data_IF_113756663896
#
_entry.id   IF_113756663896
#
_cell.length_a   1.000
_cell.length_b   1.000
_cell.length_c   1.000
_cell.angle_alpha   90.00
_cell.angle_beta   90.00
_cell.angle_gamma   90.00
#
_symmetry.space_group_name_H-M   'P 1'
#
loop_
_entity.id
_entity.type
_entity.pdbx_description
1 polymer ?
#
# COMPACT_ATOMS: atom_id res chain seq x y z
N UNK A 1 -3.22 4.48 59.30
CA UNK A 1 -3.41 5.38 58.47
C UNK A 1 -2.62 5.32 57.38
N UNK A 2 -2.94 4.00 56.60
CA UNK A 2 -1.46 3.92 55.34
C UNK A 2 -2.29 4.71 53.86
N UNK A 3 -1.41 5.41 53.28
CA UNK A 3 -1.69 6.18 51.83
C UNK A 3 -2.09 4.64 51.31
N UNK A 4 -3.18 5.15 50.44
CA UNK A 4 -3.22 3.94 48.87
C UNK A 4 -2.70 4.47 47.95
N UNK A 5 -1.64 4.06 47.33
CA UNK A 5 -0.92 4.35 46.33
C UNK A 5 -2.27 3.68 44.92
N UNK A 6 -2.58 4.54 44.21
CA UNK A 6 -3.50 4.56 43.31
C UNK A 6 -2.56 4.01 41.75
N UNK A 7 -2.21 3.04 41.67
CA UNK A 7 -1.39 2.64 40.36
C UNK A 7 -2.28 3.12 39.14
N UNK A 8 -2.20 4.07 38.46
CA UNK A 8 -2.22 4.05 37.03
C UNK A 8 -1.44 3.34 36.22
N UNK A 9 -2.23 2.50 35.70
CA UNK A 9 -1.92 1.39 34.40
C UNK A 9 -1.03 2.17 33.48
N UNK A 10 0.49 1.90 33.41
CA UNK A 10 1.25 2.33 32.96
C UNK A 10 0.70 1.98 31.17
N UNK A 11 0.70 2.71 30.30
CA UNK A 11 0.97 2.47 28.98
C UNK A 11 2.07 1.85 28.68
N UNK A 12 2.19 0.57 28.07
CA UNK A 12 2.83 -0.09 28.03
C UNK A 12 3.53 0.63 26.61
N UNK A 13 4.98 0.59 26.82
CA UNK A 13 5.59 1.16 25.69
C UNK A 13 5.72 -0.03 24.69
N UNK A 14 5.36 1.17 22.83
CA UNK A 14 5.15 0.01 22.35
C UNK A 14 6.40 -0.81 21.60
N UNK A 15 7.62 -0.86 22.74
CA UNK A 15 8.38 -1.60 22.47
C UNK A 15 7.71 -3.13 22.98
N UNK A 16 7.30 -3.04 24.06
CA UNK A 16 6.97 -4.44 24.89
C UNK A 16 6.19 -5.63 24.23
N UNK A 17 5.14 -4.65 23.44
CA UNK A 17 4.46 -5.76 22.17
C UNK A 17 5.41 -6.57 20.90
N UNK A 18 6.51 -6.19 20.50
CA UNK A 18 7.56 -6.78 19.86
C UNK A 18 8.12 -8.10 20.42
N UNK A 19 8.47 -7.88 21.70
CA UNK A 19 9.26 -9.07 22.03
C UNK A 19 8.86 -10.34 22.69
N UNK A 20 7.23 -10.36 22.36
CA UNK A 20 6.71 -11.87 22.87
C UNK A 20 6.80 -13.47 22.02
N UNK A 21 7.22 -13.27 20.45
CA UNK A 21 7.75 -14.07 19.93
C UNK A 21 9.20 -14.38 19.35
N UNK A 22 9.90 -15.30 19.04
CA UNK A 22 10.96 -15.60 18.13
C UNK A 22 10.59 -15.66 16.86
N UNK A 23 11.12 -14.49 15.96
CA UNK A 23 10.89 -14.43 14.63
C UNK A 23 11.08 -15.77 13.83
N UNK A 24 10.41 -16.20 12.73
CA UNK A 24 10.85 -17.21 12.08
C UNK A 24 12.11 -17.51 11.68
N UNK A 25 13.13 -18.21 10.89
CA UNK A 25 14.22 -17.82 9.98
C UNK A 25 14.04 -17.22 8.82
N UNK A 26 15.32 -16.46 8.68
CA UNK A 26 14.57 -15.87 7.40
C UNK A 26 14.25 -16.61 6.35
N UNK A 27 13.52 -16.59 5.17
CA UNK A 27 13.62 -17.56 4.13
C UNK A 27 14.52 -17.14 3.24
N UNK A 28 15.04 -18.25 3.02
CA UNK A 28 16.52 -17.84 1.71
C UNK A 28 15.83 -18.07 0.32
N UNK A 29 16.34 -17.62 -0.83
CA UNK A 29 16.23 -17.57 -1.94
C UNK A 29 15.34 -18.79 -2.63
N UNK A 30 15.97 -19.77 -1.85
CA UNK A 30 15.33 -21.41 -2.51
C UNK A 30 13.92 -21.58 -1.68
N UNK A 31 13.48 -21.18 -0.32
CA UNK A 31 12.60 -21.09 0.19
C UNK A 31 11.61 -19.88 -0.87
N UNK A 32 11.75 -19.28 -1.57
CA UNK A 32 10.92 -18.09 -2.59
C UNK A 32 10.38 -18.77 -3.24
N UNK A 33 11.63 -19.70 -3.68
CA UNK A 33 11.53 -20.17 -5.67
C UNK A 33 10.61 -21.67 -5.38
N UNK A 34 10.61 -22.15 -3.99
CA UNK A 34 10.01 -23.24 -3.27
C UNK A 34 8.14 -22.84 -3.37
N UNK A 35 8.16 -21.69 -3.06
CA UNK A 35 6.88 -21.12 -2.50
C UNK A 35 6.26 -20.81 -4.06
N UNK A 36 7.40 -20.01 -4.80
CA UNK A 36 6.62 -19.67 -6.30
C UNK A 36 6.22 -21.23 -7.18
N UNK A 37 7.20 -22.06 -7.00
CA UNK A 37 6.97 -23.01 -7.47
C UNK A 37 5.58 -23.96 -7.19
N UNK A 38 5.52 -24.26 -6.03
CA UNK A 38 4.43 -24.55 -5.52
C UNK A 38 2.97 -23.89 -5.94
N UNK A 39 3.28 -22.20 -5.92
CA UNK A 39 1.91 -21.35 -5.81
C UNK A 39 1.32 -21.73 -7.35
N UNK A 40 2.69 -21.86 -8.86
CA UNK A 40 2.87 -22.66 -10.11
C UNK A 40 2.38 -24.24 -9.90
N UNK A 41 1.98 -24.51 -9.36
CA UNK A 41 1.60 -25.99 -8.82
C UNK A 41 0.14 -26.51 -8.40
N UNK A 42 -0.47 -25.13 -8.05
CA UNK A 42 -1.90 -24.62 -7.99
C UNK A 42 -3.13 -25.00 -9.39
N UNK A 43 -3.72 -26.14 -9.19
CA UNK A 43 -4.61 -26.29 -10.52
C UNK A 43 -4.95 -25.14 -11.59
N UNK A 44 -4.10 -25.35 -12.81
CA UNK A 44 -4.77 -24.31 -14.00
C UNK A 44 -5.72 -24.94 -14.42
N UNK A 45 -7.25 -24.16 -14.16
CA UNK A 45 -8.25 -23.73 -14.60
C UNK A 45 -8.74 -22.38 -14.51
N UNK A 46 -8.68 -21.90 -13.45
CA UNK A 46 -8.84 -20.50 -13.13
C UNK A 46 -8.27 -19.46 -12.76
N UNK A 47 -6.96 -19.64 -12.43
CA UNK A 47 -5.91 -18.88 -12.22
C UNK A 47 -5.78 -16.99 -12.89
N UNK A 48 -6.20 -17.28 -14.34
CA UNK A 48 -6.56 -16.05 -15.01
C UNK A 48 -7.81 -15.39 -14.58
N UNK A 49 -8.66 -16.37 -14.06
CA UNK A 49 -10.34 -16.23 -14.05
C UNK A 49 -10.18 -15.04 -12.19
N UNK A 50 -9.08 -15.46 -11.76
CA UNK A 50 -9.06 -15.49 -10.51
C UNK A 50 -8.09 -14.10 -10.34
N UNK A 51 -7.28 -13.27 -11.11
CA UNK A 51 -6.64 -12.53 -11.29
C UNK A 51 -7.48 -11.17 -12.04
N UNK A 52 -7.88 -11.74 -13.31
CA UNK A 52 -8.72 -11.07 -14.20
C UNK A 52 -9.99 -11.12 -14.11
N UNK A 53 -10.76 -11.90 -13.27
CA UNK A 53 -12.14 -11.96 -12.85
C UNK A 53 -12.80 -12.79 -14.35
N UNK A 54 -13.83 -12.57 -14.58
CA UNK A 54 -14.64 -13.49 -15.31
C UNK A 54 -14.43 -13.00 -16.91
N UNK A 55 -14.33 -13.81 -17.68
CA UNK A 55 -13.67 -13.26 -19.37
C UNK A 55 -15.16 -11.86 -19.53
N UNK A 56 -16.65 -12.02 -19.41
CA UNK A 56 -17.64 -10.89 -19.42
C UNK A 56 -17.35 -9.76 -18.73
N UNK A 57 -16.35 -10.09 -17.87
CA UNK A 57 -15.86 -8.15 -17.18
C UNK A 57 -14.75 -7.70 -17.82
N UNK A 58 -14.27 -8.49 -19.21
CA UNK A 58 -13.01 -7.70 -19.91
C UNK A 58 -13.08 -6.98 -20.42
N UNK A 59 -14.61 -7.01 -21.40
CA UNK A 59 -15.20 -5.73 -22.36
C UNK A 59 -16.55 -4.81 -21.83
N UNK A 60 -15.84 -3.68 -22.43
CA UNK A 60 -17.08 -3.24 -21.89
C UNK A 60 -18.77 -2.81 -22.49
N UNK A 61 -19.63 -2.51 -21.25
CA UNK A 61 -19.27 -0.92 -20.49
C UNK A 61 -18.76 -2.15 -19.46
N UNK A 62 -17.80 -1.93 -18.80
CA UNK A 62 -16.83 -1.88 -17.12
C UNK A 62 -18.00 -1.38 -16.30
N UNK A 63 -17.99 -2.36 -14.72
CA UNK A 63 -18.58 -1.63 -13.92
C UNK A 63 -17.94 -0.03 -12.94
N UNK A 64 -18.92 0.66 -12.69
CA UNK A 64 -18.62 1.91 -12.17
C UNK A 64 -17.02 1.94 -11.38
N UNK A 65 -16.60 1.09 -10.75
CA UNK A 65 -15.26 0.46 -10.07
C UNK A 65 -14.50 -0.29 -9.98
N UNK A 66 -14.72 -0.63 -11.89
CA UNK A 66 -14.14 -1.45 -12.47
C UNK A 66 -12.48 -1.21 -12.56
N UNK A 67 -11.74 -1.77 -12.09
CA UNK A 67 -9.93 -1.47 -12.87
C UNK A 67 -10.04 -1.56 -14.22
N UNK A 68 -10.73 -2.44 -15.04
CA UNK A 68 -10.32 -2.48 -16.15
C UNK A 68 -11.07 -0.97 -16.99
N UNK A 69 -11.77 -0.05 -16.03
CA UNK A 69 -11.82 1.06 -16.35
C UNK A 69 -10.78 2.06 -16.82
N UNK A 70 -9.64 1.81 -16.21
CA UNK A 70 -7.67 2.36 -16.79
C UNK A 70 -7.71 1.66 -18.14
N UNK A 71 -7.89 0.41 -18.32
CA UNK A 71 -7.48 0.13 -19.84
C UNK A 71 -8.71 0.28 -20.61
N UNK A 72 -8.83 1.52 -20.90
CA UNK A 72 -9.91 1.87 -21.55
C UNK A 72 -9.69 2.40 -23.44
N UNK A 73 -10.20 1.73 -24.28
CA UNK A 73 -10.08 2.05 -25.82
C UNK A 73 -9.94 3.55 -25.56
N UNK A 74 -11.22 4.14 -25.37
CA UNK A 74 -11.52 5.44 -24.91
C UNK A 74 -10.91 6.24 -24.37
N UNK A 75 -10.02 5.60 -23.39
CA UNK A 75 -9.33 6.71 -22.31
C UNK A 75 -7.58 6.46 -23.32
N UNK A 76 -7.11 6.34 -23.93
CA UNK A 76 -6.09 5.80 -24.12
C UNK A 76 -4.59 6.83 -23.11
N UNK A 77 -5.07 7.96 -22.96
CA UNK A 77 -4.00 8.51 -22.23
C UNK A 77 -4.05 7.93 -21.01
N UNK A 78 -5.09 7.70 -20.26
CA UNK A 78 -4.95 6.81 -19.00
C UNK A 78 -4.51 5.77 -18.97
N UNK A 79 -4.81 4.93 -20.20
CA UNK A 79 -4.65 3.63 -20.42
C UNK A 79 -2.88 3.62 -20.61
N UNK A 80 -2.18 4.27 -21.61
CA UNK A 80 -1.11 4.82 -21.47
C UNK A 80 -0.19 4.86 -20.48
N UNK A 81 -0.67 6.09 -19.74
CA UNK A 81 -0.01 6.31 -18.41
C UNK A 81 0.41 5.00 -17.34
N UNK A 82 -0.78 4.95 -16.87
CA UNK A 82 -1.16 3.26 -16.23
C UNK A 82 0.02 2.24 -17.32
N UNK A 83 0.12 2.03 -18.00
CA UNK A 83 0.95 1.17 -19.18
C UNK A 83 2.49 1.65 -18.73
N UNK A 84 2.62 2.91 -18.81
CA UNK A 84 4.43 3.67 -18.70
C UNK A 84 4.45 3.68 -17.33
N UNK A 85 3.53 3.69 -15.93
CA UNK A 85 3.81 3.48 -14.54
C UNK A 85 4.25 2.24 -13.97
N UNK A 86 3.73 1.49 -15.08
CA UNK A 86 3.46 -0.05 -14.64
C UNK A 86 4.76 -0.68 -15.03
N UNK A 87 5.44 -0.01 -15.97
CA UNK A 87 6.44 -1.32 -16.61
C UNK A 87 7.70 -0.42 -16.97
N UNK A 88 7.80 0.86 -16.17
CA UNK A 88 8.62 1.54 -16.31
C UNK A 88 9.44 1.53 -15.07
N UNK A 89 10.68 1.37 -14.60
CA UNK A 89 11.32 1.51 -13.50
C UNK A 89 11.61 2.76 -12.81
N UNK A 90 11.10 3.10 -11.70
CA UNK A 90 11.15 4.57 -10.48
C UNK A 90 11.51 4.00 -9.39
N UNK A 91 12.14 4.84 -8.64
CA UNK A 91 12.44 4.93 -7.24
C UNK A 91 11.53 5.32 -6.34
N UNK A 92 10.92 5.46 -5.03
CA UNK A 92 10.06 5.35 -4.57
C UNK A 92 10.49 6.31 -3.76
N UNK A 93 11.47 7.46 -3.92
CA UNK A 93 12.00 8.65 -3.18
C UNK A 93 12.01 9.91 -3.72
N UNK A 94 12.01 10.97 -2.90
CA UNK A 94 11.52 11.92 -4.06
C UNK A 94 12.82 12.84 -4.53
N UNK A 95 13.13 13.45 -5.59
CA UNK A 95 13.92 13.72 -6.95
C UNK A 95 15.13 14.08 -6.38
N UNK A 96 16.45 13.87 -6.20
CA UNK A 96 17.65 14.59 -5.46
C UNK A 96 17.96 15.98 -6.24
N UNK A 97 18.62 17.51 -5.40
CA UNK A 97 18.16 18.41 -5.77
C UNK A 97 18.86 18.72 -7.41
N UNK A 98 19.91 18.00 -7.47
CA UNK A 98 20.53 18.36 -8.81
C UNK A 98 19.39 17.85 -10.38
N UNK A 99 18.64 16.68 -9.91
CA UNK A 99 17.80 16.26 -10.58
C UNK A 99 16.73 17.22 -10.90
N UNK A 100 16.08 17.85 -9.46
CA UNK A 100 15.12 18.60 -10.34
C UNK A 100 15.44 20.36 -11.05
N UNK A 101 17.21 20.27 -10.84
CA UNK A 101 17.15 21.64 -11.32
C UNK A 101 17.70 21.37 -12.53
N UNK A 102 18.38 19.86 -13.43
CA UNK A 102 18.61 19.60 -14.62
C UNK A 102 17.56 18.72 -15.56
N UNK A 103 16.65 18.39 -15.41
CA UNK A 103 15.72 17.68 -15.64
C UNK A 103 14.04 18.70 -15.76
N UNK A 104 13.48 18.48 -16.67
CA UNK A 104 11.73 18.67 -16.31
C UNK A 104 11.14 17.79 -15.42
N UNK A 105 9.85 18.32 -15.18
CA UNK A 105 9.27 17.81 -13.92
C UNK A 105 8.53 16.40 -14.46
N UNK A 106 8.06 16.56 -16.03
CA UNK A 106 7.47 15.08 -16.59
C UNK A 106 8.87 13.99 -16.01
N UNK A 107 9.94 14.43 -16.24
CA UNK A 107 11.66 13.29 -16.67
C UNK A 107 11.90 13.11 -15.01
N UNK A 108 11.62 14.09 -13.92
CA UNK A 108 11.73 13.63 -12.41
C UNK A 108 10.60 12.84 -12.19
N UNK A 109 9.19 13.36 -12.34
CA UNK A 109 8.19 12.79 -11.73
C UNK A 109 7.98 11.15 -12.64
N UNK A 110 8.37 10.76 -13.58
CA UNK A 110 8.63 9.21 -14.06
C UNK A 110 9.84 8.45 -13.39
N UNK A 111 10.77 9.30 -12.98
CA UNK A 111 12.06 8.42 -12.39
C UNK A 111 12.13 8.37 -10.69
N UNK A 112 11.27 9.33 -9.99
CA UNK A 112 11.59 9.65 -8.66
C UNK A 112 9.78 10.15 -8.45
N UNK A 113 8.91 8.83 -8.15
CA UNK A 113 7.51 8.62 -7.77
C UNK A 113 7.73 8.25 -5.94
N UNK A 114 7.78 9.32 -5.12
CA UNK A 114 7.53 9.33 -3.27
C UNK A 114 5.95 8.94 -3.78
N UNK A 115 5.98 8.19 -2.04
CA UNK A 115 4.58 7.86 -1.99
C UNK A 115 3.83 9.48 -1.36
N UNK A 116 2.89 9.32 -1.66
CA UNK A 116 1.53 10.44 -2.47
C UNK A 116 0.54 10.03 -0.91
N UNK A 117 0.26 10.52 -0.44
CA UNK A 117 -1.07 10.45 0.16
C UNK A 117 -2.58 11.31 -0.13
N UNK A 118 -2.97 11.06 -0.09
CA UNK A 118 -4.59 11.72 -0.41
C UNK A 118 -5.67 10.88 0.19
N UNK A 119 -6.65 12.02 0.37
CA UNK A 119 -7.65 11.34 1.00
C UNK A 119 -9.13 11.78 0.21
N UNK A 120 -9.58 10.51 0.21
CA UNK A 120 -11.25 10.19 -0.44
C UNK A 120 -12.11 10.67 0.18
N UNK A 121 -13.46 11.19 -0.61
CA UNK A 121 -14.52 11.48 0.72
C UNK A 121 -15.24 10.37 0.93
N UNK A 122 -16.13 10.52 1.68
CA UNK A 122 -17.57 9.26 1.58
C UNK A 122 -17.90 9.63 0.45
N UNK A 123 -19.06 8.25 0.11
CA UNK A 123 -20.42 8.39 -0.78
C UNK A 123 -21.01 9.57 -1.18
N UNK A 124 -21.08 10.22 0.49
CA UNK A 124 -21.97 11.82 0.29
C UNK A 124 -20.85 13.13 0.39
N UNK A 125 -19.56 12.77 -0.41
CA UNK A 125 -18.42 14.10 -0.21
C UNK A 125 -18.43 14.46 1.04
N UNK A 126 -18.33 13.66 2.06
CA UNK A 126 -18.04 14.28 3.54
C UNK A 126 -16.27 13.46 3.53
N UNK A 127 -15.41 14.75 4.34
CA UNK A 127 -14.01 13.88 4.16
C UNK A 127 -13.72 14.27 5.62
N UNK A 128 -15.09 14.68 6.24
CA UNK A 128 -14.60 14.44 8.01
C UNK A 128 -15.61 13.95 8.43
N UNK A 129 -16.81 13.18 7.91
CA UNK A 129 -18.65 12.66 8.43
C UNK A 129 -17.91 11.99 9.54
N UNK A 130 -16.89 11.38 9.70
CA UNK A 130 -16.28 10.44 10.70
C UNK A 130 -15.11 10.81 11.96
N UNK A 131 -14.78 12.09 12.65
CA UNK A 131 -13.53 12.53 13.33
C UNK A 131 -13.16 11.92 13.84
N UNK A 132 -13.33 10.60 14.92
CA UNK A 132 -13.05 9.93 15.58
C UNK A 132 -12.37 8.61 14.81
N UNK A 133 -12.90 8.48 13.57
CA UNK A 133 -12.50 7.32 12.41
C UNK A 133 -11.50 7.68 11.56
N UNK A 134 -10.26 6.08 11.45
CA UNK A 134 -8.94 6.80 10.56
C UNK A 134 -9.49 5.36 9.57
N UNK A 135 -9.84 5.45 8.51
CA UNK A 135 -9.51 4.62 7.96
C UNK A 135 -8.09 4.49 6.57
N UNK A 136 -7.28 3.81 6.41
CA UNK A 136 -6.07 3.84 5.36
C UNK A 136 -6.26 2.80 4.49
N UNK A 137 -5.97 3.11 3.05
CA UNK A 137 -6.38 2.05 2.25
C UNK A 137 -4.25 2.13 2.13
N UNK A 138 -3.59 0.93 1.74
CA UNK A 138 -2.38 1.22 1.37
C UNK A 138 -2.69 0.31 0.21
N UNK A 139 -2.26 0.87 -1.49
CA UNK A 139 -2.19 0.15 -2.20
C UNK A 139 -1.46 -1.25 -2.41
N UNK A 140 -1.30 -2.03 -3.60
CA UNK A 140 -0.66 -3.54 -3.85
C UNK A 140 0.27 -3.10 -4.66
N UNK A 141 1.20 -3.57 -5.34
CA UNK A 141 2.25 -3.97 -6.43
C UNK A 141 1.11 -3.35 -7.73
N UNK A 142 2.18 -2.95 -9.12
CA UNK A 142 1.42 -2.69 -10.54
C UNK A 142 0.02 -1.54 -10.16
N UNK A 143 0.38 -0.55 -9.20
CA UNK A 143 -0.39 0.42 -9.11
C UNK A 143 -0.25 1.95 -9.55
N UNK A 144 -1.02 2.41 -10.25
CA UNK A 144 -0.60 4.22 -10.41
C UNK A 144 -1.70 4.52 -9.60
N UNK A 145 -0.79 6.00 -9.34
CA UNK A 145 -2.50 6.95 -8.78
C UNK A 145 -3.59 7.07 -9.00
N UNK A 146 -3.90 6.90 -10.50
CA UNK A 146 -5.06 6.67 -11.54
C UNK A 146 -5.76 5.35 -10.35
N UNK A 147 -5.36 4.17 -10.70
CA UNK A 147 -5.57 2.56 -9.75
C UNK A 147 -6.32 2.98 -8.27
N UNK A 148 -4.97 3.92 -8.16
CA UNK A 148 -5.32 4.40 -6.46
C UNK A 148 -6.47 5.03 -5.80
N UNK A 149 -6.88 5.53 -7.07
CA UNK A 149 -8.03 6.95 -6.27
C UNK A 149 -9.37 5.94 -6.57
N UNK A 150 -9.75 4.77 -7.93
CA UNK A 150 -10.57 4.36 -7.98
C UNK A 150 -10.70 2.94 -6.92
N UNK A 151 -9.79 2.66 -6.28
CA UNK A 151 -9.70 2.26 -5.25
C UNK A 151 -10.11 2.37 -4.04
N UNK A 152 -9.26 3.87 -3.68
CA UNK A 152 -9.86 4.62 -2.91
C UNK A 152 -11.42 4.98 -2.78
N UNK A 153 -11.71 5.38 -4.18
CA UNK A 153 -13.05 5.67 -4.16
C UNK A 153 -14.07 4.13 -3.88
N UNK A 154 -13.44 3.59 -4.75
CA UNK A 154 -14.63 1.96 -4.42
C UNK A 154 -14.64 1.87 -2.69
N UNK A 155 -13.82 1.73 -1.98
CA UNK A 155 -13.93 1.51 -0.68
C UNK A 155 -14.89 2.61 -0.04
N UNK A 156 -14.43 3.73 -0.40
CA UNK A 156 -15.56 4.81 0.05
C UNK A 156 -16.74 4.77 -0.04
N UNK A 157 -16.94 4.32 -0.94
CA UNK A 157 -18.29 3.85 -1.63
C UNK A 157 -19.01 2.79 -0.71
N UNK A 158 -18.40 1.39 -0.69
CA UNK A 158 -18.58 0.07 0.13
C UNK A 158 -18.54 0.66 1.71
N UNK A 159 -18.08 1.26 2.20
CA UNK A 159 -17.87 1.60 3.31
C UNK A 159 -18.61 2.58 3.84
N UNK A 160 -19.10 3.82 3.16
CA UNK A 160 -19.78 5.12 3.36
C UNK A 160 -18.76 5.76 4.33
N UNK A 161 -17.07 5.71 3.97
CA UNK A 161 -16.19 6.04 5.15
C UNK A 161 -15.52 6.98 4.40
N UNK A 162 -14.76 8.49 4.90
CA UNK A 162 -13.58 8.64 4.05
C UNK A 162 -12.38 7.84 4.36
N UNK A 163 -11.74 7.46 3.31
CA UNK A 163 -10.42 6.81 3.06
C UNK A 163 -9.29 7.64 2.88
N UNK A 164 -8.32 7.59 3.83
CA UNK A 164 -7.13 7.80 3.26
C UNK A 164 -6.21 7.02 2.65
N UNK A 165 -5.75 7.29 1.37
CA UNK A 165 -5.30 6.71 0.26
C UNK A 165 -3.80 6.86 0.92
N UNK A 166 -2.91 5.96 0.70
CA UNK A 166 -1.36 6.00 1.21
C UNK A 166 -1.03 5.24 -0.19
N UNK A 167 -0.48 5.97 -1.18
CA UNK A 167 -0.25 5.16 -2.79
C UNK A 167 1.71 5.31 -2.60
N UNK A 168 1.28 4.34 -2.40
CA UNK A 168 3.10 3.49 -2.90
C UNK A 168 2.77 3.42 -4.46
N UNK A 169 4.01 4.00 -5.18
CA UNK A 169 3.82 3.95 -6.55
C UNK A 169 4.85 3.19 -6.84
N UNK A 170 4.36 2.48 -7.90
CA UNK A 170 4.89 0.96 -8.33
C UNK A 170 6.26 1.56 -9.02
N UNK A 171 7.40 0.55 -8.97
CA UNK A 171 8.50 0.73 -9.30
C UNK A 171 9.00 0.05 -10.17
N UNK A 172 7.95 -0.44 -11.17
CA UNK A 172 7.89 -1.30 -11.95
C UNK A 172 7.03 -3.02 -11.66
N UNK A 173 6.36 -3.44 -12.50
CA UNK A 173 5.74 -4.85 -12.04
C UNK A 173 6.86 -5.60 -12.05
N UNK A 174 7.63 -6.35 -12.55
CA UNK A 174 9.21 -7.24 -12.16
C UNK A 174 9.63 -6.73 -10.88
N UNK A 175 9.88 -5.34 -10.77
CA UNK A 175 10.53 -4.82 -9.77
C UNK A 175 10.02 -4.75 -8.21
N UNK A 176 8.71 -4.67 -8.33
CA UNK A 176 7.79 -4.32 -7.42
C UNK A 176 7.75 -6.10 -6.98
N UNK A 177 7.60 -6.84 -7.58
CA UNK A 177 7.38 -8.41 -7.30
C UNK A 177 9.09 -8.96 -6.72
N UNK A 178 9.77 -8.80 -7.04
CA UNK A 178 11.20 -8.69 -6.56
C UNK A 178 11.47 -8.40 -5.40
N UNK A 179 10.78 -7.07 -5.09
CA UNK A 179 11.29 -6.42 -3.76
C UNK A 179 10.03 -7.15 -3.01
N UNK A 180 9.20 -7.68 -3.17
CA UNK A 180 7.67 -8.13 -2.69
C UNK A 180 8.39 -9.69 -2.26
N UNK A 181 8.90 -9.90 -3.15
CA UNK A 181 10.00 -11.13 -2.68
C UNK A 181 11.05 -11.58 -1.68
N UNK A 182 11.69 -10.40 -1.93
CA UNK A 182 12.90 -9.82 -1.57
C UNK A 182 12.59 -9.71 0.48
N UNK A 183 11.83 -8.31 0.20
CA UNK A 183 11.45 -8.17 1.45
C UNK A 183 10.67 -9.10 2.65
N UNK A 184 9.59 -10.35 1.62
CA UNK A 184 9.33 -11.39 2.50
C UNK A 184 10.65 -12.59 2.78
N UNK A 185 12.03 -12.32 2.21
CA UNK A 185 12.99 -13.55 2.58
C UNK A 185 14.04 -13.14 3.14
N UNK A 186 14.66 -11.55 2.85
CA UNK A 186 15.68 -11.07 3.33
C UNK A 186 15.79 -10.25 4.68
N UNK A 187 14.45 -10.09 5.36
CA UNK A 187 14.50 -9.83 6.72
C UNK A 187 15.34 -10.64 7.80
N UNK A 188 16.85 -10.51 8.06
CA UNK A 188 17.77 -10.78 8.71
C UNK A 188 17.32 -10.53 10.31
N UNK A 189 16.64 -9.19 10.40
CA UNK A 189 16.19 -8.72 11.61
C UNK A 189 15.45 -7.61 11.71
N UNK A 190 14.25 -7.35 12.07
CA UNK A 190 13.61 -6.22 11.89
C UNK A 190 13.74 -5.90 13.06
N UNK A 191 14.85 -4.95 13.81
CA UNK A 191 14.30 -4.27 14.35
C UNK A 191 13.70 -2.88 14.18
N UNK A 192 12.46 -2.90 14.96
CA UNK A 192 11.56 -2.11 14.85
C UNK A 192 12.43 -0.41 15.18
N UNK A 193 13.39 -0.31 16.37
CA UNK A 193 14.42 0.70 16.24
C UNK A 193 15.01 0.98 15.12
N UNK A 194 15.52 0.49 14.20
CA UNK A 194 16.61 0.77 13.12
C UNK A 194 15.66 0.85 11.58
N UNK A 195 15.44 2.24 12.05
CA UNK A 195 14.79 2.73 10.68
C UNK A 195 15.32 2.60 9.06
N UNK A 196 16.23 1.63 8.96
CA UNK A 196 16.98 1.00 7.74
C UNK A 196 16.57 -0.38 7.23
N UNK A 197 15.65 -0.83 7.76
CA UNK A 197 14.80 -2.04 7.37
C UNK A 197 13.47 -1.77 7.20
N UNK A 198 13.27 -0.75 6.54
CA UNK A 198 11.98 -0.22 6.01
C UNK A 198 12.33 0.40 5.19
N UNK A 199 11.07 0.44 3.82
CA UNK A 199 11.18 0.53 2.91
C UNK A 199 10.23 2.23 3.24
N UNK A 200 10.72 3.38 2.13
CA UNK A 200 10.39 4.81 2.50
C UNK A 200 8.99 4.46 2.58
N UNK A 201 8.08 3.66 2.01
CA UNK A 201 6.50 3.52 1.79
C UNK A 201 6.28 2.92 3.00
N UNK A 202 6.80 1.54 3.57
CA UNK A 202 6.28 1.24 4.34
C UNK A 202 6.31 2.27 6.04
N UNK A 203 7.61 2.91 5.61
CA UNK A 203 7.62 3.81 7.11
C UNK A 203 7.05 5.00 6.94
N UNK A 204 6.67 5.60 6.42
CA UNK A 204 5.55 6.51 5.88
C UNK A 204 4.12 5.92 6.46
N UNK A 205 3.78 4.62 6.09
CA UNK A 205 2.59 4.05 5.92
C UNK A 205 1.91 3.83 7.84
N UNK A 206 3.59 3.40 8.16
CA UNK A 206 3.24 3.31 9.83
C UNK A 206 3.31 4.63 10.29
N UNK A 207 4.27 5.51 10.23
CA UNK A 207 4.21 6.80 10.78
C UNK A 207 2.86 7.18 10.82
N UNK A 208 2.01 7.16 9.20
CA UNK A 208 0.53 7.79 9.54
C UNK A 208 -0.41 6.94 10.62
N UNK A 209 0.05 5.41 10.62
CA UNK A 209 -0.85 4.73 11.28
C UNK A 209 -0.92 5.21 13.11
N UNK A 210 0.61 5.30 13.50
CA UNK A 210 0.91 5.05 14.82
C UNK A 210 0.60 6.88 14.77
N UNK A 211 0.41 7.57 14.02
CA UNK A 211 -0.18 8.72 14.44
C UNK A 211 -1.62 9.10 14.65
N UNK A 212 -2.39 8.59 14.21
CA UNK A 212 -3.49 8.15 13.84
C UNK A 212 -3.89 7.59 15.16
N UNK A 213 -3.34 6.41 15.64
CA UNK A 213 -3.27 5.66 16.94
C UNK A 213 -3.19 6.32 18.31
N UNK A 214 -2.03 7.64 18.02
CA UNK A 214 -2.00 7.99 19.20
C UNK A 214 -2.91 9.51 19.40
N UNK A 215 -3.79 9.51 18.38
CA UNK A 215 -5.07 11.00 18.26
C UNK A 215 -5.75 10.69 19.79
N UNK A 216 -5.56 11.73 20.67
CA UNK A 216 -6.49 11.67 21.71
C UNK A 216 -8.12 10.82 21.00
N UNK A 217 -8.86 11.86 20.22
CA UNK A 217 -9.89 11.62 19.70
C UNK A 217 -10.14 10.33 18.83
N UNK A 218 -9.04 9.61 18.40
CA UNK A 218 -9.18 8.43 17.51
C UNK A 218 -9.88 7.27 18.97
N UNK A 219 -11.03 7.02 17.99
CA UNK A 219 -11.99 5.81 18.28
C UNK A 219 -11.93 4.46 17.99
N UNK A 220 -11.65 4.72 16.29
CA UNK A 220 -10.83 3.04 15.88
C UNK A 220 -10.01 3.73 14.56
N UNK A 221 -9.00 2.78 14.28
CA UNK A 221 -8.26 2.92 13.21
C UNK A 221 -8.37 1.20 12.80
N UNK A 222 -8.60 1.69 11.18
CA UNK A 222 -8.99 0.65 9.90
C UNK A 222 -8.03 0.36 9.03
N UNK A 223 -7.24 0.00 9.31
CA UNK A 223 -6.06 -0.51 7.86
C UNK A 223 -6.55 -1.85 6.62
N UNK A 224 -6.68 -0.99 5.41
CA UNK A 224 -6.62 -1.88 4.07
C UNK A 224 -5.61 -2.12 3.45
N UNK A 225 -4.87 -3.17 3.43
CA UNK A 225 -4.05 -3.54 2.72
C UNK A 225 -4.03 -4.46 1.19
N UNK A 226 -3.45 -3.96 0.17
CA UNK A 226 -3.63 -5.26 -0.56
C UNK A 226 -2.25 -5.51 -0.88
N UNK A 227 -1.76 -6.40 -0.95
CA UNK A 227 -0.59 -7.39 -1.94
C UNK A 227 1.02 -6.62 -1.53
N UNK A 228 1.37 -5.64 -0.67
CA UNK A 228 2.74 -5.15 -0.01
C UNK A 228 2.78 -4.65 1.42
#
# INVERSE_FOLDING_TARGET
MNPVQTGVAGKTAVTDLFMTAPWPPANRFRDLAEVALEALRLDPANYFRSVFGAPSSWLPPHRRFSEYNIINPWQLLTTARFLMDTNIPSYAVSPPGWARSLFPDFINRRFWRPTSFFRQPDEYGGVSSFPGEHWFFINGIATNEDVAKLNGAYLAHLFHRPVTVIQNATNSWPVDLFECAIGKGFKDDPDSADYKTMTEPAWRATAAILEALNAEQAQRVVVIAHSQ
#
